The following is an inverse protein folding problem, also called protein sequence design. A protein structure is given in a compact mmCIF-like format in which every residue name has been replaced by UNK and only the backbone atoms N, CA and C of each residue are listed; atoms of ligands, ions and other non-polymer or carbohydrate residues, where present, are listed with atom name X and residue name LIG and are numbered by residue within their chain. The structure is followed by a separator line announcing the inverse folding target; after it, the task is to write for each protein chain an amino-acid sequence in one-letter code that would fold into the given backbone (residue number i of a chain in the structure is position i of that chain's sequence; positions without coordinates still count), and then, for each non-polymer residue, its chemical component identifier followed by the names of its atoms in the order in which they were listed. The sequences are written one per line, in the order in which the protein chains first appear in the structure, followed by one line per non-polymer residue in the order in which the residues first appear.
data_IF_748515157326
#
_entry.id   IF_748515157326
#
_cell.length_a   1.000
_cell.length_b   1.000
_cell.length_c   1.000
_cell.angle_alpha   90.00
_cell.angle_beta   90.00
_cell.angle_gamma   90.00
#
_symmetry.space_group_name_H-M   'P 1'
#
loop_
_entity.id
_entity.type
_entity.pdbx_description
1 polymer ?
#
# COMPACT_ATOMS: atom_id res chain seq x y z
N UNK A 1 88.98 -28.80 44.86
CA UNK A 1 87.66 -29.43 45.71
C UNK A 1 86.55 -28.54 45.48
N UNK A 2 86.52 -27.81 46.36
CA UNK A 2 85.66 -26.59 46.93
C UNK A 2 84.85 -25.80 45.74
N UNK A 3 86.34 -25.49 44.84
CA UNK A 3 86.01 -24.63 43.46
C UNK A 3 84.99 -25.67 42.64
N UNK A 4 85.42 -26.92 42.06
CA UNK A 4 84.55 -27.63 41.21
C UNK A 4 83.26 -28.06 41.88
N UNK A 5 83.10 -28.01 43.36
CA UNK A 5 81.93 -28.02 43.69
C UNK A 5 80.73 -27.27 43.38
N UNK A 6 81.02 -26.13 43.91
CA UNK A 6 80.47 -24.97 43.55
C UNK A 6 79.77 -24.48 42.42
N UNK A 7 80.77 -24.45 40.70
CA UNK A 7 80.59 -24.97 39.57
C UNK A 7 79.18 -25.77 39.37
N UNK A 8 79.26 -26.91 39.66
CA UNK A 8 78.61 -27.92 39.64
C UNK A 8 76.94 -27.42 40.25
N UNK A 9 77.03 -26.88 41.30
CA UNK A 9 76.14 -26.64 41.71
C UNK A 9 75.12 -25.34 41.10
N UNK A 10 75.91 -24.19 40.17
CA UNK A 10 75.57 -23.15 39.73
C UNK A 10 75.07 -23.60 38.62
N UNK A 11 76.03 -24.84 38.01
CA UNK A 11 75.43 -25.18 36.76
C UNK A 11 73.78 -25.98 36.64
N UNK A 12 73.55 -26.57 38.06
CA UNK A 12 72.42 -27.03 38.21
C UNK A 12 71.26 -26.18 38.45
N UNK A 13 71.59 -24.99 38.90
CA UNK A 13 70.90 -24.06 39.36
C UNK A 13 70.22 -23.03 38.00
N UNK A 14 71.28 -23.28 37.08
CA UNK A 14 70.92 -22.47 36.03
C UNK A 14 70.28 -23.81 34.59
N UNK A 15 70.36 -25.01 35.07
CA UNK A 15 69.76 -25.79 34.11
C UNK A 15 68.29 -25.81 34.74
N UNK A 16 68.47 -26.01 36.32
CA UNK A 16 66.61 -26.05 36.91
C UNK A 16 65.90 -24.69 36.00
N UNK A 17 66.76 -23.50 36.59
CA UNK A 17 66.17 -22.20 35.69
C UNK A 17 65.55 -22.24 34.35
N UNK A 18 66.32 -22.58 33.60
CA UNK A 18 66.01 -23.24 32.20
C UNK A 18 64.28 -23.82 31.88
N UNK A 19 64.22 -25.19 32.77
CA UNK A 19 63.40 -25.89 33.21
C UNK A 19 62.13 -25.48 33.02
N UNK A 20 62.31 -24.18 34.37
CA UNK A 20 61.26 -24.16 35.01
C UNK A 20 60.60 -23.08 33.38
N UNK A 21 61.17 -22.30 33.26
CA UNK A 21 60.99 -21.52 31.88
C UNK A 21 60.72 -21.91 30.86
N UNK A 22 60.68 -23.42 30.31
CA UNK A 22 60.66 -24.26 29.06
C UNK A 22 59.16 -24.76 29.38
N UNK A 23 58.92 -25.17 30.52
CA UNK A 23 57.36 -25.47 30.96
C UNK A 23 56.79 -24.12 31.31
N UNK A 24 56.94 -23.05 31.53
CA UNK A 24 55.86 -21.86 31.68
C UNK A 24 55.54 -21.69 30.46
N UNK A 25 56.50 -21.11 29.54
CA UNK A 25 56.05 -21.17 28.14
C UNK A 25 55.75 -22.09 27.26
N UNK A 26 55.78 -23.38 27.62
CA UNK A 26 55.14 -24.34 26.49
C UNK A 26 53.96 -24.65 27.66
N UNK A 27 53.42 -24.15 28.58
CA UNK A 27 52.09 -24.40 29.30
C UNK A 27 51.19 -23.40 28.85
N UNK A 28 52.01 -21.76 28.93
CA UNK A 28 51.27 -20.37 28.35
C UNK A 28 50.98 -20.28 27.17
N UNK A 29 51.90 -21.39 26.02
CA UNK A 29 51.76 -21.38 24.48
C UNK A 29 50.67 -22.17 24.15
N UNK A 30 50.54 -23.20 24.82
CA UNK A 30 48.94 -24.39 24.78
C UNK A 30 47.77 -23.36 24.95
N UNK A 31 47.55 -23.08 26.00
CA UNK A 31 46.42 -21.95 26.37
C UNK A 31 46.18 -20.97 25.20
N UNK A 32 47.76 -20.05 25.28
CA UNK A 32 47.57 -19.07 24.05
C UNK A 32 46.55 -19.81 22.19
N UNK A 33 47.20 -21.00 22.13
CA UNK A 33 46.53 -21.64 20.91
C UNK A 33 45.57 -22.04 20.84
N UNK A 34 45.22 -22.16 21.80
CA UNK A 34 43.40 -22.92 22.12
C UNK A 34 43.02 -21.80 22.35
N UNK A 35 43.05 -20.38 23.03
CA UNK A 35 42.31 -19.17 22.63
C UNK A 35 42.46 -18.76 21.39
N UNK A 36 43.24 -18.93 20.96
CA UNK A 36 43.33 -18.39 19.30
C UNK A 36 42.84 -19.12 18.29
N UNK A 37 42.76 -20.24 18.33
CA UNK A 37 41.35 -21.33 17.82
C UNK A 37 40.40 -21.17 18.41
N UNK A 38 39.89 -20.70 19.62
CA UNK A 38 38.87 -20.83 19.61
C UNK A 38 38.04 -19.20 19.20
N UNK A 39 38.96 -18.38 19.13
CA UNK A 39 38.67 -16.87 18.86
C UNK A 39 38.39 -17.04 16.64
N UNK A 40 39.71 -17.85 16.72
CA UNK A 40 39.02 -17.85 14.85
C UNK A 40 37.87 -18.71 14.71
N UNK A 41 37.78 -20.15 15.40
CA UNK A 41 36.36 -20.30 15.26
C UNK A 41 34.67 -19.44 15.74
N UNK A 42 35.16 -18.93 16.71
CA UNK A 42 34.00 -18.04 16.48
C UNK A 42 34.55 -16.37 15.35
N UNK A 43 35.13 -16.13 15.03
CA UNK A 43 34.97 -15.01 14.16
C UNK A 43 34.68 -16.10 12.98
N UNK A 44 34.85 -16.76 12.16
CA UNK A 44 34.51 -17.53 11.16
C UNK A 44 32.55 -18.09 11.38
N UNK A 45 32.27 -18.32 12.65
CA UNK A 45 30.99 -18.24 13.04
C UNK A 45 29.70 -16.71 12.43
N UNK A 46 30.77 -15.87 13.26
CA UNK A 46 30.10 -14.54 12.93
C UNK A 46 29.98 -13.88 11.61
N UNK A 47 31.26 -14.59 11.01
CA UNK A 47 31.40 -13.83 9.48
C UNK A 47 30.02 -14.73 8.72
N UNK A 48 30.03 -15.80 8.98
CA UNK A 48 29.27 -16.85 8.28
C UNK A 48 27.34 -15.67 8.73
N UNK A 49 27.47 -15.78 9.67
CA UNK A 49 26.14 -15.33 10.56
C UNK A 49 26.06 -13.59 9.91
N UNK A 50 27.07 -12.90 9.90
CA UNK A 50 27.00 -11.40 9.27
C UNK A 50 26.49 -11.77 8.29
N UNK A 51 27.18 -12.79 7.07
CA UNK A 51 26.70 -12.93 5.53
C UNK A 51 25.20 -13.34 5.02
N UNK A 52 24.45 -14.01 6.46
CA UNK A 52 23.25 -14.79 6.34
C UNK A 52 22.47 -13.70 6.70
N UNK A 53 23.14 -13.03 7.57
CA UNK A 53 22.11 -11.60 7.65
C UNK A 53 22.05 -10.34 6.04
N UNK A 54 23.57 -10.44 6.12
CA UNK A 54 23.02 -9.74 4.73
C UNK A 54 22.43 -9.98 3.44
N UNK A 55 22.54 -11.17 3.30
CA UNK A 55 21.44 -11.68 2.22
C UNK A 55 20.13 -11.84 2.44
N UNK A 56 19.85 -11.96 3.73
CA UNK A 56 18.39 -11.76 4.30
C UNK A 56 18.02 -10.49 4.12
N UNK A 57 19.17 -9.58 4.84
CA UNK A 57 18.26 -8.13 4.56
C UNK A 57 18.06 -7.73 3.28
N UNK A 58 19.01 -8.27 1.69
CA UNK A 58 18.96 -7.90 0.95
C UNK A 58 17.68 -8.27 0.28
N UNK A 59 17.02 -9.47 0.80
CA UNK A 59 15.89 -10.10 0.25
C UNK A 59 14.91 -9.66 0.69
N UNK A 60 15.12 -9.16 2.29
CA UNK A 60 13.80 -8.72 2.60
C UNK A 60 13.21 -7.29 2.15
N UNK A 61 14.62 -6.62 1.77
CA UNK A 61 14.60 -5.19 1.03
C UNK A 61 14.01 -5.42 -0.48
N UNK A 62 14.25 -6.56 -1.34
CA UNK A 62 13.64 -6.68 -2.78
C UNK A 62 12.17 -7.14 -2.16
N UNK A 63 12.06 -7.98 -1.04
CA UNK A 63 10.68 -8.57 -0.57
C UNK A 63 9.46 -7.16 -0.28
N UNK A 64 9.93 -6.04 0.34
CA UNK A 64 9.18 -4.90 0.79
C UNK A 64 9.12 -4.03 -0.58
N UNK A 65 9.95 -4.19 -1.45
CA UNK A 65 10.04 -3.08 -2.13
C UNK A 65 9.02 -3.88 -3.34
N UNK A 66 9.09 -4.87 -3.47
CA UNK A 66 7.48 -5.53 -4.36
C UNK A 66 6.51 -6.04 -3.73
N UNK A 67 6.37 -5.98 -2.38
CA UNK A 67 5.17 -5.57 -1.96
C UNK A 67 4.44 -4.17 -2.16
N UNK A 68 5.65 -3.08 -1.57
CA UNK A 68 4.62 -1.61 -1.54
C UNK A 68 4.93 -1.56 -3.16
N UNK A 69 5.12 -2.02 -3.86
CA UNK A 69 4.49 -1.94 -5.42
C UNK A 69 3.24 -2.93 -5.81
N UNK A 70 2.92 -3.66 -5.40
CA UNK A 70 1.92 -4.81 -5.27
C UNK A 70 0.75 -3.87 -4.67
N UNK A 71 1.07 -3.06 -3.49
CA UNK A 71 -0.15 -2.52 -2.45
C UNK A 71 -0.84 -0.90 -3.37
N UNK A 72 0.52 -0.12 -3.89
CA UNK A 72 0.27 0.49 -4.40
C UNK A 72 -0.78 0.00 -6.05
N UNK A 73 -0.40 -0.38 -6.60
CA UNK A 73 -1.29 -1.50 -7.66
C UNK A 73 -2.26 -1.71 -7.30
N UNK A 74 -2.89 -2.39 -5.96
CA UNK A 74 -3.93 -2.49 -5.22
C UNK A 74 -4.80 -1.61 -4.99
N UNK A 75 -3.82 -0.36 -4.41
CA UNK A 75 -4.48 0.97 -4.41
C UNK A 75 -5.21 1.43 -5.18
N UNK A 76 -4.54 1.67 -6.77
CA UNK A 76 -4.61 2.46 -7.78
C UNK A 76 -5.96 1.57 -8.49
N UNK A 77 -6.51 -0.07 -8.79
CA UNK A 77 -7.00 -0.76 -8.67
C UNK A 77 -8.42 -0.69 -7.83
N UNK A 78 -8.44 -0.47 -6.86
CA UNK A 78 -9.09 0.11 -5.97
C UNK A 78 -10.24 1.22 -6.07
N UNK A 79 -9.19 2.15 -5.90
CA UNK A 79 -9.76 3.32 -6.93
C UNK A 79 -10.36 3.44 -7.49
N UNK A 80 -9.99 2.94 -8.73
CA UNK A 80 -10.53 3.20 -10.53
C UNK A 80 -12.11 2.01 -10.26
N UNK A 81 -12.10 1.08 -9.55
CA UNK A 81 -13.36 -0.24 -8.74
C UNK A 81 -14.36 0.97 -8.38
N UNK A 82 -13.65 2.09 -7.32
CA UNK A 82 -14.65 2.69 -6.67
C UNK A 82 -15.31 4.05 -7.69
N UNK A 83 -14.36 4.33 -8.65
CA UNK A 83 -14.89 5.21 -9.71
C UNK A 83 -15.99 4.92 -10.32
N UNK A 84 -15.27 3.63 -10.75
CA UNK A 84 -16.32 3.04 -12.23
C UNK A 84 -18.11 2.35 -11.08
N UNK A 85 -17.88 1.99 -9.85
CA UNK A 85 -18.86 1.96 -8.88
C UNK A 85 -19.76 3.12 -8.72
N UNK A 86 -19.35 4.38 -8.86
CA UNK A 86 -20.07 6.03 -8.39
C UNK A 86 -20.88 5.86 -10.05
N UNK A 87 -19.89 5.73 -11.19
CA UNK A 87 -20.52 5.93 -12.11
C UNK A 87 -21.59 5.11 -12.90
N UNK A 88 -21.63 4.06 -12.06
CA UNK A 88 -22.70 3.04 -12.44
C UNK A 88 -23.85 3.31 -11.93
N UNK A 89 -23.74 3.53 -10.43
CA UNK A 89 -24.59 4.11 -9.55
C UNK A 89 -25.64 5.42 -9.97
N UNK A 90 -24.82 5.79 -10.80
CA UNK A 90 -25.29 7.60 -11.31
C UNK A 90 -26.53 7.29 -12.34
N UNK A 91 -25.57 6.32 -13.23
CA UNK A 91 -26.02 6.22 -14.29
C UNK A 91 -27.41 5.00 -14.05
N UNK A 92 -27.47 4.13 -13.35
CA UNK A 92 -28.56 3.80 -12.80
C UNK A 92 -29.79 4.72 -12.40
N UNK A 93 -29.38 5.29 -11.23
CA UNK A 93 -30.40 6.60 -10.64
C UNK A 93 -31.11 7.31 -11.75
N UNK A 94 -30.05 7.99 -12.87
CA UNK A 94 -30.50 8.91 -14.22
C UNK A 94 -31.62 7.80 -14.57
N UNK A 95 -31.28 6.32 -14.87
CA UNK A 95 -32.41 5.99 -15.71
C UNK A 95 -33.54 5.29 -15.04
N UNK A 96 -33.80 5.37 -13.58
CA UNK A 96 -34.83 5.19 -13.07
C UNK A 96 -35.17 6.34 -12.88
N UNK A 97 -34.90 7.24 -12.91
CA UNK A 97 -35.22 8.72 -13.00
C UNK A 97 -36.15 8.82 -14.63
N UNK A 98 -35.39 8.72 -15.51
CA UNK A 98 -36.05 8.81 -16.81
C UNK A 98 -37.22 7.84 -17.21
N UNK A 99 -37.00 6.90 -16.37
CA UNK A 99 -38.30 5.86 -16.70
C UNK A 99 -39.38 6.42 -16.14
N UNK A 100 -39.42 6.72 -14.64
CA UNK A 100 -40.25 7.70 -13.95
C UNK A 100 -40.91 8.72 -14.50
N UNK A 101 -40.31 9.49 -15.68
CA UNK A 101 -40.72 11.16 -15.78
C UNK A 101 -41.34 9.76 -17.10
N UNK A 102 -41.01 9.17 -17.86
CA UNK A 102 -41.50 8.48 -19.05
C UNK A 102 -42.91 8.14 -18.60
N UNK A 103 -42.84 6.91 -17.51
CA UNK A 103 -44.04 6.54 -17.06
C UNK A 103 -45.30 7.64 -16.23
N UNK A 104 -45.20 8.91 -16.73
CA UNK A 104 -45.29 9.88 -15.93
C UNK A 104 -46.61 10.49 -17.44
N UNK A 105 -47.89 10.72 -16.20
CA UNK A 105 -49.26 11.23 -17.55
C UNK A 105 -48.78 12.30 -17.89
N UNK A 106 -48.96 12.76 -19.10
CA UNK A 106 -48.46 13.74 -19.65
C UNK A 106 -49.84 14.89 -19.10
N UNK A 107 -49.06 16.80 -18.27
CA UNK A 107 -50.49 17.19 -18.35
C UNK A 107 -51.00 17.55 -19.22
N UNK A 108 -52.58 17.61 -18.46
CA UNK A 108 -53.63 17.96 -19.38
C UNK A 108 -53.56 19.30 -20.47
N UNK A 109 -52.67 20.48 -20.20
CA UNK A 109 -52.80 21.53 -21.06
C UNK A 109 -51.62 20.49 -22.31
N UNK A 110 -50.63 20.05 -22.26
CA UNK A 110 -49.97 19.51 -23.05
C UNK A 110 -51.28 18.28 -24.28
N UNK A 111 -52.21 17.78 -23.41
CA UNK A 111 -52.76 16.86 -24.18
C UNK A 111 -54.30 18.05 -24.90
N UNK A 112 -54.27 18.89 -24.47
CA UNK A 112 -55.00 19.96 -24.87
C UNK A 112 -54.93 21.00 -26.54
N UNK A 113 -53.31 21.02 -26.09
CA UNK A 113 -52.79 21.67 -27.40
C UNK A 113 -52.43 20.52 -28.60
N UNK A 114 -52.42 19.64 -28.50
CA UNK A 114 -52.11 18.39 -29.37
C UNK A 114 -53.07 17.87 -29.77
N UNK A 115 -54.51 18.19 -29.54
CA UNK A 115 -55.75 17.91 -29.50
C UNK A 115 -56.29 19.41 -30.34
N UNK A 116 -55.79 19.39 -31.56
CA UNK A 116 -56.07 20.12 -32.73
C UNK A 116 -57.56 19.51 -33.19
N UNK A 117 -58.93 20.74 -33.44
CA UNK A 117 -59.79 20.48 -34.54
C UNK A 117 -58.68 20.38 -35.74
N UNK A 118 -59.77 19.41 -36.58
CA UNK A 118 -58.91 19.42 -38.38
C UNK A 118 -60.07 20.26 -38.59
N UNK A 119 -59.28 21.21 -39.39
CA UNK A 119 -59.75 22.65 -39.83
C UNK A 119 -59.36 21.91 -41.54
N UNK A 120 -60.39 22.35 -41.96
CA UNK A 120 -60.99 22.54 -43.51
C UNK A 120 -60.22 23.92 -44.78
N UNK A 121 -59.05 24.21 -43.87
CA UNK A 121 -57.89 25.41 -44.23
C UNK A 121 -57.63 25.83 -43.59
N UNK A 122 -56.68 26.99 -43.82
CA UNK A 122 -55.73 28.22 -43.70
C UNK A 122 -56.70 29.16 -43.16
N UNK A 123 -58.14 29.56 -43.29
CA UNK A 123 -58.67 30.65 -43.00
C UNK A 123 -59.35 29.94 -41.49
N UNK A 124 -60.27 29.07 -41.60
CA UNK A 124 -60.71 28.58 -40.86
C UNK A 124 -59.70 28.29 -39.16
N UNK A 125 -58.25 27.61 -39.98
CA UNK A 125 -57.16 28.19 -38.58
C UNK A 125 -56.98 29.70 -38.00
N UNK A 126 -57.04 30.49 -39.02
CA UNK A 126 -56.51 31.80 -38.44
C UNK A 126 -57.89 32.56 -37.34
N UNK A 127 -59.03 32.19 -37.77
CA UNK A 127 -60.56 32.03 -37.12
C UNK A 127 -60.37 31.69 -35.36
N UNK A 128 -60.14 30.14 -35.68
CA UNK A 128 -59.93 29.67 -34.18
C UNK A 128 -58.49 30.01 -33.68
N UNK A 129 -57.63 30.39 -34.13
CA UNK A 129 -56.39 31.15 -33.40
C UNK A 129 -56.72 32.53 -32.71
N UNK A 130 -57.83 33.34 -33.57
CA UNK A 130 -58.23 34.58 -33.11
C UNK A 130 -59.52 34.05 -32.00
N UNK A 131 -60.04 33.35 -31.73
CA UNK A 131 -61.08 33.26 -30.72
C UNK A 131 -60.75 32.20 -29.58
N UNK A 132 -59.50 31.38 -29.74
CA UNK A 132 -58.86 30.79 -28.66
C UNK A 132 -58.10 31.57 -27.76
N UNK A 133 -58.87 32.38 -26.38
CA UNK A 133 -58.10 32.69 -25.32
C UNK A 133 -56.76 32.33 -24.85
N UNK A 134 -55.69 33.15 -24.28
CA UNK A 134 -54.86 32.60 -24.07
C UNK A 134 -54.50 31.46 -22.84
N UNK A 135 -53.57 30.68 -23.03
CA UNK A 135 -53.91 29.57 -21.95
C UNK A 135 -53.59 30.29 -21.05
N UNK A 136 -54.34 29.67 -19.76
CA UNK A 136 -54.23 30.32 -18.59
C UNK A 136 -52.46 29.03 -17.73
N UNK A 137 -51.78 30.08 -17.21
CA UNK A 137 -50.77 29.27 -16.62
C UNK A 137 -51.15 28.78 -15.40
N UNK A 138 -50.91 27.33 -15.43
CA UNK A 138 -50.89 26.41 -13.76
C UNK A 138 -50.29 27.15 -13.05
N UNK A 139 -50.69 27.95 -11.94
CA UNK A 139 -49.58 28.29 -10.41
C UNK A 139 -49.78 29.30 -9.70
N UNK A 140 -50.94 30.12 -10.41
CA UNK A 140 -51.42 31.22 -9.36
C UNK A 140 -52.09 30.52 -8.53
N UNK A 141 -52.37 30.08 -7.76
CA UNK A 141 -52.79 29.76 -6.26
C UNK A 141 -52.93 31.26 -5.83
N UNK A 142 -54.05 31.97 -6.14
CA UNK A 142 -54.43 33.59 -5.71
C UNK A 142 -54.54 33.41 -4.08
N UNK A 143 -53.82 33.53 -3.05
CA UNK A 143 -53.88 33.99 -1.92
C UNK A 143 -54.95 34.86 -1.99
N UNK A 144 -56.15 34.24 -1.41
CA UNK A 144 -57.11 35.06 -0.60
C UNK A 144 -57.29 34.19 0.85
N UNK A 145 -56.53 34.73 1.61
CA UNK A 145 -56.89 34.64 2.91
C UNK A 145 -57.28 36.21 3.46
N UNK A 146 -58.86 36.29 3.78
CA UNK A 146 -59.27 37.49 4.29
C UNK A 146 -60.03 36.67 5.77
#
# INVERSE_FOLDING_TARGET
MKSAMIIAVIMIALSAGVGVQSWRLHNARQLTDQQAQTLSLQQTALDEKSGQLKTLSEQAERNNREQARLRDMAAETQAALSERQKVVMRLQHENEALKRWADTDLPADIIRLRQRPTFAGGRAYREWLSQTDALPVPGSQSTNQR
#
